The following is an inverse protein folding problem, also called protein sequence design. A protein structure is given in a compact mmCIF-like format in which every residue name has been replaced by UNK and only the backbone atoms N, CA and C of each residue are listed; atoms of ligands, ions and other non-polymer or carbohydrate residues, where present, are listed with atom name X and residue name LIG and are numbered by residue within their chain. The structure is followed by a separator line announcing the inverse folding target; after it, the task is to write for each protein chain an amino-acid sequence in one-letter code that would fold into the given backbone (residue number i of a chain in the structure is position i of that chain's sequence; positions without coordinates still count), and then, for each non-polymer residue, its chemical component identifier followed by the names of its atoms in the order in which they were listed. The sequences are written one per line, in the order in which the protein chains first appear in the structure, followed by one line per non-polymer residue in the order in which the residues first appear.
data_IF_579287747421
#
_entry.id   IF_579287747421
#
_cell.length_a   1.000
_cell.length_b   1.000
_cell.length_c   1.000
_cell.angle_alpha   90.00
_cell.angle_beta   90.00
_cell.angle_gamma   90.00
#
_symmetry.space_group_name_H-M   'P 1'
#
loop_
_entity.id
_entity.type
_entity.pdbx_description
1 polymer ?
#
# COMPACT_ATOMS: atom_id res chain seq x y z
N UNK A 1 -5.89 -5.34 -10.65
CA UNK A 1 -6.58 -4.89 -9.30
C UNK A 1 -7.58 -4.14 -8.82
N UNK A 2 -8.82 -3.67 -8.25
CA UNK A 2 -9.25 -2.36 -7.59
C UNK A 2 -8.70 -1.57 -6.32
N UNK A 3 -8.52 -0.73 -6.53
CA UNK A 3 -7.75 0.04 -5.45
C UNK A 3 -8.13 0.61 -4.73
N UNK A 4 -8.41 1.24 -3.58
CA UNK A 4 -9.38 2.01 -2.98
C UNK A 4 -8.80 2.53 -1.34
N UNK A 5 -8.54 3.99 -1.65
CA UNK A 5 -8.22 4.72 -0.76
C UNK A 5 -9.15 5.17 0.59
N UNK A 6 -8.44 5.12 1.89
CA UNK A 6 -9.17 5.71 2.97
C UNK A 6 -8.99 7.41 2.54
N UNK A 7 -9.62 8.20 3.12
CA UNK A 7 -9.71 9.83 3.37
C UNK A 7 -8.52 10.17 4.29
N UNK A 8 -7.62 9.15 5.07
CA UNK A 8 -6.60 9.37 6.30
C UNK A 8 -5.50 9.32 5.17
N UNK A 9 -5.22 8.37 4.48
CA UNK A 9 -4.49 8.44 3.62
C UNK A 9 -3.71 9.79 2.67
N UNK A 10 -4.94 10.48 2.36
CA UNK A 10 -4.70 11.36 1.44
C UNK A 10 -4.04 12.59 2.58
N UNK A 11 -4.00 12.84 3.65
CA UNK A 11 -3.90 13.48 4.68
C UNK A 11 -2.47 13.37 5.14
N UNK A 12 -2.12 12.04 5.06
CA UNK A 12 -0.52 11.73 5.57
C UNK A 12 0.16 11.76 4.31
N UNK A 13 -0.39 11.57 2.82
CA UNK A 13 0.33 11.95 1.78
C UNK A 13 1.11 13.00 1.83
N UNK A 14 0.10 14.28 2.31
CA UNK A 14 0.23 15.63 2.49
C UNK A 14 1.55 16.06 3.52
N UNK A 15 1.68 15.40 4.41
CA UNK A 15 2.68 15.08 5.06
C UNK A 15 3.97 14.83 4.97
N UNK A 16 4.09 14.28 3.58
CA UNK A 16 5.18 13.59 3.50
C UNK A 16 6.12 14.43 2.62
N UNK A 17 7.45 15.03 2.74
CA UNK A 17 8.28 16.00 2.01
C UNK A 17 9.01 15.50 1.20
N UNK A 18 9.31 14.39 1.62
CA UNK A 18 10.57 13.67 0.42
C UNK A 18 10.01 13.13 -0.82
N UNK A 19 10.38 13.74 -1.68
CA UNK A 19 9.45 13.35 -3.08
C UNK A 19 9.90 12.30 -3.77
N UNK A 20 10.87 11.51 -3.16
CA UNK A 20 11.21 10.01 -3.66
C UNK A 20 10.37 9.43 -2.62
N UNK A 21 10.43 9.28 -1.93
CA UNK A 21 9.06 8.62 -1.29
C UNK A 21 8.11 8.94 -2.08
N UNK A 22 7.43 9.70 -2.03
CA UNK A 22 5.75 10.56 -3.36
C UNK A 22 6.00 9.19 -4.07
N UNK A 23 7.28 9.40 -4.83
CA UNK A 23 7.28 8.75 -6.13
C UNK A 23 7.29 7.22 -5.74
N UNK A 24 8.20 6.65 -5.29
CA UNK A 24 7.96 5.17 -5.07
C UNK A 24 6.44 4.68 -4.56
N UNK A 25 6.20 5.48 -3.25
CA UNK A 25 4.53 5.33 -3.06
C UNK A 25 3.46 5.46 -4.23
N UNK A 26 4.04 6.10 -5.15
CA UNK A 26 2.92 6.20 -6.62
C UNK A 26 3.40 5.27 -7.38
N UNK A 27 4.25 4.31 -7.62
CA UNK A 27 4.70 3.57 -7.85
C UNK A 27 4.21 2.26 -7.29
N UNK A 28 3.94 2.09 -5.96
CA UNK A 28 3.42 0.57 -6.00
C UNK A 28 1.58 0.72 -5.66
N UNK A 29 1.49 1.66 -6.12
CA UNK A 29 0.00 2.32 -6.22
C UNK A 29 -0.63 1.93 -7.45
N UNK A 30 0.57 2.21 -8.47
CA UNK A 30 0.62 1.79 -9.61
C UNK A 30 0.63 0.16 -10.13
N UNK A 31 1.18 -0.67 -9.54
CA UNK A 31 1.73 -2.42 -9.46
C UNK A 31 0.57 -2.86 -8.81
N UNK A 32 0.17 -2.29 -7.66
CA UNK A 32 -1.17 -2.64 -7.38
C UNK A 32 -2.50 -2.73 -8.23
N UNK A 33 -2.66 -1.53 -8.91
CA UNK A 33 -3.95 -1.23 -10.10
C UNK A 33 -3.49 -2.42 -10.92
N UNK A 34 -2.40 -2.36 -11.45
CA UNK A 34 -1.83 -3.55 -12.66
C UNK A 34 -1.81 -5.00 -12.45
N UNK A 35 -1.62 -4.91 -11.10
CA UNK A 35 -1.75 -7.08 -10.49
C UNK A 35 -3.12 -7.16 -10.47
N UNK A 36 -2.84 -8.77 -11.12
CA UNK A 36 -4.37 -9.34 -11.10
C UNK A 36 -4.71 -10.14 -10.24
N UNK A 37 -3.21 -10.57 -9.02
CA UNK A 37 -3.09 -11.07 -7.32
C UNK A 37 -2.35 -10.14 -6.67
N UNK A 38 -2.33 -10.49 -5.51
CA UNK A 38 -1.62 -10.35 -4.71
C UNK A 38 -0.03 -11.00 -4.73
N UNK A 39 0.06 -11.91 -5.39
CA UNK A 39 1.32 -12.52 -6.10
C UNK A 39 2.05 -12.08 -6.75
N UNK A 40 1.54 -11.23 -7.33
CA UNK A 40 1.93 -10.28 -8.19
C UNK A 40 2.99 -9.20 -7.92
N UNK A 41 2.57 -8.88 -6.64
CA UNK A 41 3.42 -7.78 -5.93
C UNK A 41 4.35 -7.55 -5.50
N UNK A 42 5.53 -7.34 -5.82
CA UNK A 42 6.90 -7.18 -5.11
C UNK A 42 7.32 -6.39 -3.95
N UNK A 43 7.85 -7.24 -2.91
CA UNK A 43 8.26 -6.94 -1.74
C UNK A 43 6.92 -7.17 -0.83
N UNK A 44 5.67 -7.47 -1.24
CA UNK A 44 4.37 -7.87 -0.14
C UNK A 44 5.04 -8.83 0.74
N UNK A 45 4.74 -8.40 1.96
CA UNK A 45 4.67 -9.50 3.34
C UNK A 45 3.77 -8.99 4.10
N UNK A 46 2.91 -10.39 4.18
CA UNK A 46 1.69 -10.53 5.17
C UNK A 46 2.41 -10.18 6.47
N UNK A 47 1.35 -9.50 7.26
CA UNK A 47 1.64 -8.87 8.79
C UNK A 47 1.38 -10.41 9.51
N UNK A 48 2.08 -10.40 10.52
CA UNK A 48 1.94 -11.14 11.62
C UNK A 48 0.35 -11.35 12.31
N UNK A 49 -0.66 -12.71 12.75
CA UNK A 49 -1.12 -12.45 13.42
C UNK A 49 -2.37 -11.85 12.90
N UNK A 50 -2.74 -11.06 11.43
CA UNK A 50 -3.74 -10.59 11.04
C UNK A 50 -3.99 -11.79 9.43
N UNK A 51 -5.19 -11.57 8.80
CA UNK A 51 -5.52 -12.76 8.29
C UNK A 51 -5.58 -11.89 6.70
N UNK A 52 -6.11 -10.72 6.90
CA UNK A 52 -6.38 -9.77 5.54
C UNK A 52 -5.01 -8.62 5.54
N UNK A 53 -3.89 -8.65 6.21
CA UNK A 53 -3.01 -7.31 6.47
C UNK A 53 -1.60 -7.78 5.70
N UNK A 54 -0.98 -7.07 5.04
CA UNK A 54 0.15 -6.95 4.27
C UNK A 54 0.67 -5.60 4.55
N UNK A 55 2.05 -5.76 4.11
CA UNK A 55 3.17 -4.30 3.97
C UNK A 55 3.75 -4.20 2.66
N UNK A 56 4.33 -3.23 1.89
CA UNK A 56 5.49 -3.38 1.32
C UNK A 56 6.45 -2.20 1.90
N UNK A 57 7.28 -2.17 1.73
CA UNK A 57 8.77 -1.49 2.00
C UNK A 57 8.67 -0.38 0.98
N UNK A 58 8.83 1.03 1.60
CA UNK A 58 8.83 2.37 0.06
C UNK A 58 10.47 2.98 1.36
N UNK A 59 11.13 2.84 0.49
CA UNK A 59 12.61 3.55 1.27
C UNK A 59 13.03 2.92 2.77
N UNK A 60 12.51 3.67 3.87
CA UNK A 60 12.88 3.27 5.13
C UNK A 60 11.36 3.50 5.97
N UNK A 61 10.38 4.11 5.11
CA UNK A 61 9.18 3.76 5.24
C UNK A 61 8.50 2.40 5.35
N UNK A 62 7.20 2.09 4.90
CA UNK A 62 6.53 1.26 5.13
C UNK A 62 4.98 1.57 4.75
N UNK A 63 4.48 0.67 3.94
CA UNK A 63 3.24 0.96 3.56
C UNK A 63 2.28 0.04 3.84
N UNK A 64 0.99 0.34 4.84
CA UNK A 64 0.10 -1.03 4.62
C UNK A 64 -1.02 -1.35 3.67
N UNK A 65 -1.43 -2.54 3.22
CA UNK A 65 -2.41 -2.99 2.50
C UNK A 65 -3.37 -3.50 3.20
N UNK A 66 -4.68 -3.67 2.58
CA UNK A 66 -5.15 -4.49 3.12
C UNK A 66 -6.17 -5.67 2.28
N UNK A 67 -6.77 -6.87 2.53
CA UNK A 67 -6.85 -7.34 1.07
C UNK A 67 -8.49 -7.94 1.57
N UNK A 68 -9.52 -7.65 1.05
CA UNK A 68 -10.84 -7.97 1.52
C UNK A 68 -11.68 -8.59 0.28
N UNK A 69 -12.83 -9.11 0.72
CA UNK A 69 -13.32 -10.25 -0.14
C UNK A 69 -13.43 -10.33 -1.81
N UNK A 70 -13.59 -8.47 -1.91
CA UNK A 70 -14.06 -8.10 -3.02
C UNK A 70 -13.14 -7.20 -3.95
N UNK A 71 -11.76 -6.89 -3.40
CA UNK A 71 -10.69 -6.18 -3.92
C UNK A 71 -9.49 -5.79 -2.84
N UNK A 72 -8.48 -5.05 -3.39
CA UNK A 72 -7.82 -4.64 -2.48
C UNK A 72 -8.17 -3.26 -1.95
N UNK A 73 -8.07 -3.33 -0.29
CA UNK A 73 -8.49 -1.89 -0.01
C UNK A 73 -7.34 -1.50 0.42
N UNK A 74 -6.76 -0.49 -0.11
CA UNK A 74 -5.06 0.26 0.53
C UNK A 74 -5.73 0.99 1.70
N UNK A 75 -5.26 0.63 2.80
CA UNK A 75 -5.04 1.19 4.15
C UNK A 75 -3.82 1.59 4.50
N UNK A 76 -3.46 3.15 4.66
CA UNK A 76 -2.02 3.44 4.70
C UNK A 76 -2.21 3.57 5.85
N UNK A 77 -0.96 2.24 7.10
CA UNK A 77 -0.12 2.89 8.07
C UNK A 77 1.02 3.56 7.78
N UNK A 78 1.50 4.17 7.84
CA UNK A 78 2.82 4.79 7.47
C UNK A 78 3.24 4.72 9.07
N UNK A 79 3.86 3.93 9.75
CA UNK A 79 4.94 3.63 10.53
C UNK A 79 6.07 4.05 10.49
#
# INVERSE_FOLDING_TARGET
MRVGFEARFAKDLRKIKNTRVLADIKSVILECKQADSLGDLNGLKKLHGHEAFYRIRVGDDRIGLEFADNGLNTYFWVF
#
